data_IF_614602428357
#
_entry.id   IF_614602428357
#
_cell.length_a   1.000
_cell.length_b   1.000
_cell.length_c   1.000
_cell.angle_alpha   90.00
_cell.angle_beta   90.00
_cell.angle_gamma   90.00
#
_symmetry.space_group_name_H-M   'P 1'
#
loop_
_entity.id
_entity.type
_entity.pdbx_description
1 polymer ?
#
# COMPACT_ATOMS: atom_id res chain seq x y z
N UNK A 1 -3.53 -2.00 -26.05
CA UNK A 1 -2.93 -2.59 -24.26
C UNK A 1 -1.82 -2.20 -24.15
N UNK A 2 -1.10 -1.35 -22.83
CA UNK A 2 0.00 -1.50 -22.25
C UNK A 2 -0.54 -0.27 -20.58
N UNK A 3 0.30 -0.23 -19.79
CA UNK A 3 -0.25 -0.25 -18.78
C UNK A 3 -0.25 -1.45 -17.62
N UNK A 4 -1.32 -2.19 -18.11
CA UNK A 4 -2.12 -3.43 -17.43
C UNK A 4 -1.91 -4.52 -17.65
N UNK A 5 -1.39 -5.04 -19.22
CA UNK A 5 -1.17 -6.09 -19.53
C UNK A 5 -0.37 -5.84 -20.77
N UNK A 6 0.95 -6.55 -20.84
CA UNK A 6 1.82 -7.15 -21.70
C UNK A 6 3.40 -6.72 -21.54
N UNK A 7 4.00 -6.82 -22.00
CA UNK A 7 5.91 -6.67 -21.65
C UNK A 7 6.54 -5.44 -21.99
N UNK A 8 6.35 -4.51 -21.19
CA UNK A 8 7.27 -3.33 -21.40
C UNK A 8 8.10 -2.99 -22.76
N UNK A 9 9.28 -4.05 -22.68
CA UNK A 9 10.06 -3.84 -23.54
C UNK A 9 9.56 -4.48 -25.12
N UNK A 10 7.90 -4.85 -25.18
CA UNK A 10 7.77 -5.10 -26.29
C UNK A 10 6.77 -3.97 -27.15
N UNK A 11 6.23 -3.08 -25.85
CA UNK A 11 5.23 -2.08 -26.02
C UNK A 11 5.77 -1.14 -27.51
N UNK A 12 5.06 -0.88 -28.42
CA UNK A 12 5.66 -0.11 -29.52
C UNK A 12 4.76 1.06 -29.66
N UNK A 13 4.61 2.33 -28.48
CA UNK A 13 3.62 2.92 -28.57
C UNK A 13 3.60 4.28 -28.38
N UNK A 14 3.97 5.13 -29.03
CA UNK A 14 4.79 6.51 -29.18
C UNK A 14 4.25 7.67 -28.78
N UNK A 15 2.50 7.58 -29.04
CA UNK A 15 1.14 8.26 -28.41
C UNK A 15 1.02 8.71 -27.16
N UNK A 16 1.65 8.01 -26.35
CA UNK A 16 0.89 7.81 -24.72
C UNK A 16 1.92 8.96 -23.90
N UNK A 17 1.52 9.63 -23.37
CA UNK A 17 2.16 10.81 -22.10
C UNK A 17 2.79 9.68 -21.22
N UNK A 18 4.09 9.70 -20.99
CA UNK A 18 4.55 9.23 -19.81
C UNK A 18 3.90 9.39 -18.44
N UNK A 19 3.51 8.94 -17.40
CA UNK A 19 2.77 9.17 -16.15
C UNK A 19 3.91 7.96 -15.20
N UNK A 20 4.46 9.15 -14.40
CA UNK A 20 4.77 8.35 -13.29
C UNK A 20 4.18 7.38 -12.28
N UNK A 21 4.68 5.84 -12.60
CA UNK A 21 3.69 4.69 -12.37
C UNK A 21 4.42 4.56 -10.60
N UNK A 22 3.64 4.75 -9.68
CA UNK A 22 3.90 4.76 -8.33
C UNK A 22 4.43 3.48 -8.25
N UNK A 23 5.16 2.51 -7.37
CA UNK A 23 6.00 1.94 -6.76
C UNK A 23 4.81 1.06 -6.82
N UNK A 24 4.68 -0.61 -7.49
CA UNK A 24 3.54 -1.40 -7.31
C UNK A 24 4.05 -2.26 -5.85
N UNK A 25 3.25 -1.93 -4.70
CA UNK A 25 3.58 -2.62 -3.57
C UNK A 25 2.03 -2.91 -2.71
N UNK A 26 2.26 -4.10 -2.63
CA UNK A 26 1.25 -4.45 -1.67
C UNK A 26 0.93 -3.91 -0.10
N UNK A 27 0.24 -2.90 0.41
CA UNK A 27 0.47 -2.31 1.62
C UNK A 27 0.79 -3.30 2.80
N UNK A 28 1.52 -2.68 3.74
CA UNK A 28 2.62 -3.70 4.61
C UNK A 28 0.66 -4.31 5.41
N UNK A 29 0.51 -5.44 5.61
CA UNK A 29 -0.40 -6.50 6.27
C UNK A 29 -0.57 -6.18 7.45
N UNK A 30 0.86 -6.16 8.18
CA UNK A 30 0.95 -5.92 9.77
C UNK A 30 0.73 -4.14 10.34
N UNK A 31 0.41 -3.88 11.52
CA UNK A 31 0.71 -2.75 11.79
C UNK A 31 2.11 -3.05 12.51
N UNK A 32 2.44 -1.24 12.40
CA UNK A 32 3.24 -1.24 13.47
C UNK A 32 4.13 -1.74 14.52
N UNK A 33 2.93 -1.64 15.46
CA UNK A 33 3.10 -2.62 17.22
C UNK A 33 3.40 -4.30 16.64
N UNK A 34 2.43 -4.65 16.00
CA UNK A 34 2.13 -6.63 15.25
C UNK A 34 3.82 -6.22 14.98
N UNK A 35 4.58 -5.46 14.30
CA UNK A 35 5.98 -5.57 13.80
C UNK A 35 6.95 -5.59 14.96
N UNK A 36 6.93 -4.70 15.46
CA UNK A 36 7.66 -4.72 16.99
C UNK A 36 7.71 -5.84 17.84
N UNK A 37 6.92 -6.12 18.01
CA UNK A 37 6.59 -7.70 18.86
C UNK A 37 7.37 -8.35 18.18
N UNK A 38 7.66 -8.68 16.94
CA UNK A 38 7.93 -9.86 16.16
C UNK A 38 9.40 -9.37 16.31
N UNK A 39 9.94 -8.41 16.50
CA UNK A 39 11.75 -7.94 16.69
C UNK A 39 12.19 -8.26 17.68
N UNK A 40 10.66 -7.50 19.34
CA UNK A 40 11.53 -7.63 20.59
C UNK A 40 11.50 -8.77 20.92
N UNK A 41 10.07 -9.26 20.66
CA UNK A 41 9.74 -10.79 21.72
C UNK A 41 9.59 -11.96 21.14
N UNK A 42 9.71 -11.75 19.55
CA UNK A 42 9.64 -13.03 18.54
C UNK A 42 8.95 -13.81 18.37
N UNK A 43 7.54 -13.13 18.47
CA UNK A 43 6.26 -13.61 18.70
C UNK A 43 5.53 -13.74 16.92
N UNK A 44 5.67 -14.65 16.73
CA UNK A 44 5.06 -14.78 15.29
C UNK A 44 3.44 -15.38 15.16
N UNK A 45 2.52 -14.08 15.79
CA UNK A 45 0.85 -14.09 15.68
C UNK A 45 0.82 -13.28 14.40
N UNK A 46 -0.49 -13.70 14.10
CA UNK A 46 -1.23 -12.97 12.44
C UNK A 46 -1.47 -11.80 13.25
N UNK A 47 -1.38 -10.65 12.87
CA UNK A 47 -1.86 -9.32 12.73
C UNK A 47 -3.56 -9.41 12.67
N UNK A 48 -3.96 -8.94 13.64
CA UNK A 48 -5.38 -9.22 13.73
C UNK A 48 -5.91 -7.72 13.95
N UNK A 49 -5.22 -6.53 14.29
CA UNK A 49 -5.17 -5.52 14.96
C UNK A 49 -5.89 -4.66 13.87
N UNK A 50 -7.29 -5.13 12.69
CA UNK A 50 -7.98 -4.60 11.64
C UNK A 50 -9.27 -4.19 12.99
N UNK A 51 -9.31 -4.96 14.25
CA UNK A 51 -10.68 -4.30 14.70
C UNK A 51 -10.18 -3.68 16.08
N UNK A 52 -9.36 -3.25 15.96
CA UNK A 52 -8.91 -1.87 17.07
C UNK A 52 -8.53 -0.77 16.72
N UNK A 53 -9.64 0.04 15.72
CA UNK A 53 -9.15 1.38 15.69
C UNK A 53 -10.50 2.05 16.94
N UNK A 54 -9.56 2.58 17.86
CA UNK A 54 -9.31 3.54 18.76
C UNK A 54 -8.50 2.98 20.01
N UNK A 55 -7.33 3.59 20.43
CA UNK A 55 -7.00 5.06 21.03
C UNK A 55 -5.93 5.25 20.02
N UNK A 56 -5.94 6.81 20.32
CA UNK A 56 -4.80 7.28 19.43
C UNK A 56 -4.78 7.96 18.44
N UNK A 57 -5.71 9.05 18.61
CA UNK A 57 -5.57 10.32 17.45
C UNK A 57 -4.90 10.60 16.20
N UNK A 58 -4.34 10.97 15.32
CA UNK A 58 -4.85 12.29 14.92
C UNK A 58 -5.94 12.09 13.35
N UNK A 59 -7.14 12.66 13.38
CA UNK A 59 -7.89 12.52 12.38
C UNK A 59 -7.51 13.92 11.51
N UNK A 60 -7.21 13.51 10.48
CA UNK A 60 -7.56 14.80 9.11
C UNK A 60 -8.38 13.96 8.39
N UNK A 61 -9.91 14.37 8.75
CA UNK A 61 -10.78 14.20 7.45
C UNK A 61 -10.58 14.82 6.32
N UNK A 62 -9.83 14.56 5.29
CA UNK A 62 -10.55 15.51 4.09
C UNK A 62 -11.34 14.69 3.35
N UNK A 63 -12.70 14.78 3.12
CA UNK A 63 -13.74 14.04 2.34
C UNK A 63 -13.21 15.18 1.03
N UNK A 64 -13.41 14.09 -0.08
CA UNK A 64 -13.81 14.72 -1.47
C UNK A 64 -12.09 15.42 -2.17
N UNK A 65 -11.43 13.89 -2.26
CA UNK A 65 -10.45 14.37 -3.39
C UNK A 65 -10.14 12.80 -3.81
N UNK A 66 -11.13 12.33 -4.58
CA UNK A 66 -11.38 11.13 -5.20
C UNK A 66 -12.54 11.49 -6.64
N UNK A 67 -12.37 12.36 -7.47
CA UNK A 67 -12.89 12.80 -8.39
C UNK A 67 -12.01 12.93 -9.36
#
# INVERSE_FOLDING_TARGET
ACIKGHRSSTCKHFDRPLVEVKKKGRPATQCNHCRELRKVKQVHVKCACQSRTSEGASSIVIPELWR
#
